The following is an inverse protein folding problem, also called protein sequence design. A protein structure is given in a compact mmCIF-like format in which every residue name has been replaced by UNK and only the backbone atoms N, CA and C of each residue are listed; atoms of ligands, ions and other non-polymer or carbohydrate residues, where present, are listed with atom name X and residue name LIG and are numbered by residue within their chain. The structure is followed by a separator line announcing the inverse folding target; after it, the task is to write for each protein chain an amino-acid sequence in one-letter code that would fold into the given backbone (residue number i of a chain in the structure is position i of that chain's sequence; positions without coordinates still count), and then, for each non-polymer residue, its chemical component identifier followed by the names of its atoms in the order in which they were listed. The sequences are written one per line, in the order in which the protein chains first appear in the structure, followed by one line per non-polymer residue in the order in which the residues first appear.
data_IF_702268345199
#
_entry.id   IF_702268345199
#
_cell.length_a   1.000
_cell.length_b   1.000
_cell.length_c   1.000
_cell.angle_alpha   90.00
_cell.angle_beta   90.00
_cell.angle_gamma   90.00
#
_symmetry.space_group_name_H-M   'P 1'
#
loop_
_entity.id
_entity.type
_entity.pdbx_description
1 polymer ?
#
# COMPACT_ATOMS: atom_id res chain seq x y z
N UNK A 1 17.41 33.11 -3.13
CA UNK A 1 15.90 32.24 -3.30
C UNK A 1 15.18 32.22 -3.85
N UNK A 2 14.57 31.18 -4.81
CA UNK A 2 12.74 30.64 -4.67
C UNK A 2 12.63 29.29 -4.15
N UNK A 3 11.73 28.75 -3.70
CA UNK A 3 11.35 27.80 -3.78
C UNK A 3 10.42 27.18 -5.04
N UNK A 4 11.40 26.72 -6.07
CA UNK A 4 11.01 26.07 -7.42
C UNK A 4 9.62 25.26 -7.01
N UNK A 5 8.67 25.78 -7.22
CA UNK A 5 7.59 24.59 -7.61
C UNK A 5 6.95 23.89 -6.92
N UNK A 6 5.72 24.14 -5.97
CA UNK A 6 5.20 23.05 -5.50
C UNK A 6 3.62 22.96 -6.68
N UNK A 7 4.20 22.75 -7.92
CA UNK A 7 3.33 22.03 -9.40
C UNK A 7 3.37 21.02 -9.37
N UNK A 8 3.82 19.96 -8.53
CA UNK A 8 4.07 18.83 -8.73
C UNK A 8 3.52 17.85 -7.43
N UNK A 9 2.97 18.20 -6.27
CA UNK A 9 2.12 17.43 -4.85
C UNK A 9 1.26 16.97 -5.71
N UNK A 10 0.23 17.63 -6.04
CA UNK A 10 -0.79 17.66 -6.88
C UNK A 10 -1.18 16.68 -7.78
N UNK A 11 -0.05 16.42 -9.25
CA UNK A 11 0.46 15.83 -9.81
C UNK A 11 0.77 14.86 -10.02
N UNK A 12 1.85 14.54 -8.68
CA UNK A 12 1.90 13.30 -8.37
C UNK A 12 0.49 12.54 -7.17
N UNK A 13 -0.37 13.52 -6.96
CA UNK A 13 -1.57 12.82 -6.09
C UNK A 13 -2.46 12.26 -7.21
N UNK A 14 -2.34 12.82 -8.16
CA UNK A 14 -3.21 12.28 -9.23
C UNK A 14 -2.47 11.19 -9.65
N UNK A 15 -1.03 11.01 -10.37
CA UNK A 15 -1.20 9.93 -10.68
C UNK A 15 -0.70 8.67 -9.91
N UNK A 16 -0.66 9.23 -9.07
CA UNK A 16 -0.29 8.14 -7.87
C UNK A 16 -1.99 7.43 -7.61
N UNK A 17 -2.76 8.19 -7.26
CA UNK A 17 -4.69 7.44 -7.54
C UNK A 17 -4.60 6.93 -9.34
N UNK A 18 -4.66 7.15 -9.80
CA UNK A 18 -4.54 6.68 -11.46
C UNK A 18 -3.87 5.40 -11.29
N UNK A 19 -2.76 5.06 -10.78
CA UNK A 19 -1.95 3.63 -10.83
C UNK A 19 -2.34 3.01 -9.53
N UNK A 20 -2.82 3.16 -8.82
CA UNK A 20 -3.82 2.88 -7.45
C UNK A 20 -5.12 1.76 -8.07
N UNK A 21 -5.80 2.72 -8.78
CA UNK A 21 -7.03 2.62 -9.39
C UNK A 21 -7.07 1.98 -10.34
N UNK A 22 -5.86 1.81 -11.05
CA UNK A 22 -5.56 0.88 -12.34
C UNK A 22 -4.95 -0.78 -11.55
N UNK A 23 -4.64 -0.79 -10.59
CA UNK A 23 -3.93 -1.70 -10.28
C UNK A 23 -4.34 -2.36 -9.00
N UNK A 24 -5.57 -1.87 -8.12
CA UNK A 24 -5.94 -2.20 -6.93
C UNK A 24 -6.64 -3.89 -7.44
N UNK A 25 -6.04 -4.59 -6.56
CA UNK A 25 -6.77 -5.96 -6.92
C UNK A 25 -6.53 -6.26 -5.46
N UNK A 26 -7.43 -7.63 -5.20
CA UNK A 26 -7.34 -8.24 -3.45
C UNK A 26 -6.36 -9.25 -3.80
N UNK A 27 -5.20 -9.37 -2.86
CA UNK A 27 -4.30 -10.20 -2.92
C UNK A 27 -4.77 -11.09 -1.85
N UNK A 28 -4.12 -12.58 -2.31
CA UNK A 28 -4.52 -13.61 -1.48
C UNK A 28 -3.13 -13.74 -0.11
N UNK A 29 -3.88 -14.53 0.65
CA UNK A 29 -3.47 -14.99 1.33
C UNK A 29 -1.74 -15.62 1.22
N UNK A 30 -1.52 -16.44 0.24
CA UNK A 30 -0.35 -17.48 -0.23
C UNK A 30 0.42 -15.94 -0.90
N UNK A 31 -0.23 -15.13 -1.66
CA UNK A 31 1.05 -13.64 -2.48
C UNK A 31 1.11 -12.62 -1.01
N UNK A 32 0.52 -12.76 0.09
CA UNK A 32 0.89 -11.72 0.76
C UNK A 32 1.94 -12.03 1.79
N UNK A 33 1.89 -13.81 1.70
CA UNK A 33 3.16 -14.25 2.58
C UNK A 33 4.18 -14.46 1.70
N UNK A 34 4.22 -14.64 0.65
CA UNK A 34 5.47 -14.17 -0.07
C UNK A 34 6.01 -12.39 -0.29
N UNK A 35 5.08 -11.79 -0.61
CA UNK A 35 5.33 -10.19 -0.29
C UNK A 35 6.23 -10.09 0.99
N UNK A 36 5.31 -10.63 2.02
CA UNK A 36 6.06 -10.28 3.66
C UNK A 36 7.80 -11.34 3.51
N UNK A 37 7.59 -12.08 2.60
CA UNK A 37 9.14 -12.87 2.34
C UNK A 37 10.21 -11.80 1.92
N UNK A 38 9.63 -11.20 0.72
CA UNK A 38 10.21 -10.16 -0.01
C UNK A 38 10.78 -8.93 0.67
N UNK A 39 9.72 -8.43 1.06
CA UNK A 39 9.79 -6.97 2.13
C UNK A 39 10.66 -7.44 3.01
N UNK A 40 10.72 -8.88 3.99
CA UNK A 40 11.06 -8.69 5.40
C UNK A 40 12.65 -9.78 4.63
N UNK A 41 13.41 -9.69 4.49
CA UNK A 41 14.46 -10.66 4.00
C UNK A 41 15.27 -10.79 5.79
N UNK A 42 14.93 -9.67 6.22
CA UNK A 42 15.99 -9.96 7.78
C UNK A 42 14.91 -9.75 8.97
N UNK A 43 14.86 -10.67 9.44
CA UNK A 43 14.13 -10.44 10.86
C UNK A 43 13.99 -9.19 11.56
N UNK A 44 15.38 -8.50 11.74
CA UNK A 44 15.29 -7.34 12.29
C UNK A 44 14.54 -6.14 11.23
N UNK A 45 13.77 -6.17 10.38
CA UNK A 45 13.41 -5.36 9.20
C UNK A 45 12.04 -4.97 10.30
N UNK A 46 11.82 -3.14 10.40
CA UNK A 46 10.71 -2.94 11.23
C UNK A 46 9.71 -2.99 10.42
N UNK A 47 8.48 -3.21 11.06
CA UNK A 47 7.17 -3.79 10.53
C UNK A 47 6.70 -4.84 9.87
N UNK A 48 7.69 -6.06 10.14
CA UNK A 48 7.99 -7.20 9.80
C UNK A 48 7.18 -8.02 10.82
N UNK A 49 6.96 -7.49 12.25
CA UNK A 49 6.40 -8.00 13.23
C UNK A 49 4.91 -7.79 13.05
N UNK A 50 4.58 -6.60 13.21
CA UNK A 50 3.58 -6.09 12.81
C UNK A 50 2.45 -6.35 11.35
N UNK A 51 3.08 -6.33 10.44
CA UNK A 51 2.92 -7.34 8.97
C UNK A 51 2.44 -8.84 9.37
N UNK A 52 3.14 -9.95 9.71
CA UNK A 52 3.19 -10.73 10.27
C UNK A 52 1.95 -10.80 11.37
N UNK A 53 1.71 -10.05 12.26
CA UNK A 53 0.88 -9.85 12.83
C UNK A 53 -1.09 -9.76 12.11
N UNK A 54 -0.80 -8.78 11.20
CA UNK A 54 -2.16 -8.11 10.76
C UNK A 54 -2.34 -9.61 9.76
N UNK A 55 -1.44 -10.09 9.05
CA UNK A 55 -1.68 -11.47 8.00
C UNK A 55 -2.30 -12.96 9.24
N UNK A 56 -1.25 -12.56 10.16
CA UNK A 56 -1.91 -14.13 10.93
C UNK A 56 -3.49 -13.52 11.66
N UNK A 57 -3.66 -12.81 12.56
CA UNK A 57 -4.92 -12.14 13.23
C UNK A 57 -6.09 -12.02 12.88
N UNK A 58 -5.73 -11.96 11.38
CA UNK A 58 -7.48 -11.51 10.34
C UNK A 58 -7.45 -12.79 9.23
N UNK A 59 -7.13 -13.92 9.06
CA UNK A 59 -7.33 -14.97 8.40
C UNK A 59 -8.33 -14.52 7.06
N UNK A 60 -9.33 -14.07 7.39
CA UNK A 60 -10.69 -13.65 6.88
C UNK A 60 -10.87 -12.02 6.56
N UNK A 61 -9.45 -11.21 6.39
CA UNK A 61 -9.63 -10.06 6.23
C UNK A 61 -9.34 -9.57 4.64
N UNK A 62 -9.64 -9.27 3.93
CA UNK A 62 -10.04 -8.67 2.47
C UNK A 62 -8.62 -7.88 2.25
N UNK A 63 -7.41 -8.58 2.00
CA UNK A 63 -6.40 -7.08 1.80
C UNK A 63 -6.14 -6.72 -0.04
N UNK A 64 -6.34 -5.47 0.41
CA UNK A 64 -5.87 -4.92 -0.95
C UNK A 64 -4.62 -4.43 -1.34
N UNK A 65 -4.04 -4.87 -2.55
CA UNK A 65 -2.84 -4.51 -3.07
C UNK A 65 -2.82 -3.70 -4.47
N UNK A 66 -2.13 -2.44 -3.99
CA UNK A 66 -1.98 -1.81 -5.57
C UNK A 66 -0.63 -1.03 -5.69
N UNK A 67 -0.12 -0.63 -6.47
CA UNK A 67 0.89 0.10 -7.11
C UNK A 67 0.68 1.66 -6.87
N UNK A 68 1.35 2.41 -5.93
CA UNK A 68 1.28 3.67 -6.39
C UNK A 68 2.46 4.40 -7.47
N UNK A 69 3.06 3.75 -8.27
CA UNK A 69 3.98 4.41 -9.60
C UNK A 69 4.93 4.48 -8.93
N UNK A 70 6.02 4.35 -9.00
CA UNK A 70 7.68 4.23 -9.21
C UNK A 70 8.01 3.49 -8.37
N UNK A 71 7.44 1.93 -8.19
CA UNK A 71 7.76 0.78 -7.62
C UNK A 71 7.16 1.11 -5.95
N UNK A 72 6.49 1.49 -5.67
CA UNK A 72 5.97 1.47 -4.63
C UNK A 72 4.58 1.00 -4.42
N UNK A 73 4.56 0.28 -3.34
CA UNK A 73 3.45 -0.69 -3.46
C UNK A 73 2.70 -0.53 -2.17
N UNK A 74 1.50 -0.90 -1.90
CA UNK A 74 0.67 -0.25 -1.57
C UNK A 74 -0.39 -1.28 -1.00
N UNK A 75 -0.33 -1.52 0.23
CA UNK A 75 -1.06 -2.94 1.17
C UNK A 75 -2.41 -2.63 1.91
N UNK A 76 -3.63 -2.46 2.09
CA UNK A 76 -4.51 -2.08 2.99
C UNK A 76 -5.79 -2.78 3.24
N UNK A 77 -6.07 -3.27 4.51
CA UNK A 77 -6.98 -3.90 5.44
C UNK A 77 -8.18 -2.97 5.18
N UNK A 78 -8.85 -3.17 4.33
CA UNK A 78 -10.37 -2.39 4.30
C UNK A 78 -11.16 -2.41 5.78
N UNK A 79 -11.47 -3.58 6.44
CA UNK A 79 -11.45 -4.13 7.90
C UNK A 79 -11.05 -3.77 8.65
N UNK A 80 -10.20 -3.34 8.73
CA UNK A 80 -9.13 -2.83 9.94
C UNK A 80 -9.16 -1.48 9.62
N UNK A 81 -9.03 -0.76 8.70
CA UNK A 81 -8.73 0.34 7.87
C UNK A 81 -7.58 0.79 7.92
N UNK A 82 -6.43 -0.42 8.22
CA UNK A 82 -4.66 -0.25 7.88
C UNK A 82 -4.50 -0.66 7.10
N UNK A 83 -3.41 -0.07 6.71
CA UNK A 83 -2.35 -0.09 5.92
C UNK A 83 -0.64 0.29 5.25
N UNK A 84 0.12 -0.26 4.72
CA UNK A 84 1.59 -0.50 4.77
C UNK A 84 1.74 0.41 3.10
N UNK A 85 2.79 1.09 3.21
CA UNK A 85 3.86 1.38 2.08
C UNK A 85 4.93 0.47 2.08
N UNK A 86 5.00 0.43 1.12
CA UNK A 86 6.48 -0.59 0.72
C UNK A 86 7.16 0.19 -0.72
N UNK A 87 8.42 0.48 -0.78
CA UNK A 87 9.38 0.98 -1.94
C UNK A 87 10.99 0.14 -1.33
N UNK A 88 10.76 -1.14 -2.20
CA UNK A 88 12.29 -1.78 -2.25
C UNK A 88 13.59 -0.65 -2.54
N UNK A 89 14.37 -1.45 -1.01
CA UNK A 89 15.30 -0.57 -1.17
C UNK A 89 15.27 0.97 -0.12
N UNK A 90 14.36 1.68 -0.56
CA UNK A 90 14.17 3.16 0.58
C UNK A 90 13.44 2.46 1.78
N UNK A 91 12.06 1.93 1.47
CA UNK A 91 11.50 1.90 3.07
C UNK A 91 10.25 1.39 3.28
N UNK A 92 9.52 1.16 4.53
CA UNK A 92 8.57 0.98 4.88
C UNK A 92 7.80 1.38 5.67
N UNK A 93 6.51 1.59 5.49
CA UNK A 93 5.83 2.49 7.08
C UNK A 93 4.28 1.88 7.09
N UNK A 94 3.09 2.71 8.16
CA UNK A 94 2.33 2.49 7.73
C UNK A 94 1.70 4.16 6.83
N UNK A 95 0.66 3.50 6.34
CA UNK A 95 -0.58 4.40 5.31
C UNK A 95 -0.73 5.90 5.90
N UNK A 96 -0.26 7.25 5.67
CA UNK A 96 -1.12 7.50 6.32
C UNK A 96 -2.89 8.06 5.82
N UNK A 97 -3.72 8.77 6.73
CA UNK A 97 -4.43 9.03 6.68
C UNK A 97 -5.43 9.25 4.85
N UNK A 98 -4.45 10.18 4.23
CA UNK A 98 -4.94 10.70 3.07
C UNK A 98 -4.38 9.15 1.87
N UNK A 99 -3.36 8.21 2.31
CA UNK A 99 -3.03 7.25 1.36
C UNK A 99 -4.45 6.29 1.94
N UNK A 100 -4.80 5.92 3.09
CA UNK A 100 -6.07 5.03 3.25
C UNK A 100 -7.09 5.40 2.46
N UNK A 101 -7.64 6.78 2.39
CA UNK A 101 -8.44 7.46 2.15
C UNK A 101 -8.76 7.07 0.58
N UNK A 102 -7.64 7.53 0.07
CA UNK A 102 -7.03 6.82 -1.62
C UNK A 102 -7.51 5.36 -1.86
N UNK A 103 -7.04 4.37 -1.00
CA UNK A 103 -7.21 2.83 -1.11
C UNK A 103 -9.03 2.64 -1.19
N UNK A 104 -9.72 3.67 -0.23
CA UNK A 104 -10.53 3.30 0.01
C UNK A 104 -11.78 3.91 -1.12
N UNK A 105 -11.34 5.21 -1.50
CA UNK A 105 -11.61 5.70 -2.95
C UNK A 105 -11.83 4.72 -3.93
N UNK A 106 -10.76 3.91 -4.39
CA UNK A 106 -10.37 3.00 -5.34
C UNK A 106 -11.23 2.18 -5.29
N UNK A 107 -10.84 1.33 -4.15
CA UNK A 107 -12.59 0.06 -3.99
C UNK A 107 -13.69 -0.15 -4.26
N UNK A 108 -14.38 1.85 -3.76
CA UNK A 108 -15.52 2.20 -4.12
C UNK A 108 -15.76 2.21 -5.38
N UNK A 109 -14.46 2.62 -6.25
CA UNK A 109 -15.26 2.90 -7.17
C UNK A 109 -14.78 1.51 -8.67
N UNK A 110 -14.09 0.35 -7.76
CA UNK A 110 -14.70 -1.11 -8.29
C UNK A 110 -13.38 -1.29 -9.32
N UNK A 111 -12.57 -1.85 -9.17
CA UNK A 111 -11.79 -2.52 -10.29
C UNK A 111 -12.12 -2.83 -11.48
N UNK A 112 -12.55 -2.09 -12.32
CA UNK A 112 -12.41 -1.80 -13.92
C UNK A 112 -12.99 -3.37 -14.38
N UNK A 113 -14.53 -2.87 -14.28
CA UNK A 113 -15.66 -3.35 -15.39
C UNK A 113 -15.68 -3.67 -16.53
#
# INVERSE_FOLDING_TARGET
MPFEKFEDAEAIDDERRKAIASSIRIISVEELKKLGEEIFDSPDRPWRQTFLSVVTENPGATFYHASAGEGVIVLYSRDDDKGLWYLPGSGIGPLSEGGRQLMRKAIAAGPHR
#
